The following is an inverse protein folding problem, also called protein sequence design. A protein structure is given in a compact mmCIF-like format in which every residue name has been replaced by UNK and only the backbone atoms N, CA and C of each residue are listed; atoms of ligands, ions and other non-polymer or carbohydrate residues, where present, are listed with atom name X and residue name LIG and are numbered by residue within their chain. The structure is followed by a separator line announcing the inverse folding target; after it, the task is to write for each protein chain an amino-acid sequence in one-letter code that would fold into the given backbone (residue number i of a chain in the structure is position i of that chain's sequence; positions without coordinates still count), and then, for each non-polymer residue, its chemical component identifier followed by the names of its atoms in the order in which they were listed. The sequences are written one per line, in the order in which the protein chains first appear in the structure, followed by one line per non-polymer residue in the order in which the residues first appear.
data_IF_789481237905
#
_entry.id   IF_789481237905
#
_cell.length_a   1.000
_cell.length_b   1.000
_cell.length_c   1.000
_cell.angle_alpha   90.00
_cell.angle_beta   90.00
_cell.angle_gamma   90.00
#
_symmetry.space_group_name_H-M   'P 1'
#
loop_
_entity.id
_entity.type
_entity.pdbx_description
1 polymer ?
#
# COMPACT_ATOMS: atom_id res chain seq x y z
N UNK A 1 -78.86 -58.02 -17.20
CA UNK A 1 -78.13 -56.52 -16.24
C UNK A 1 -77.11 -56.58 -16.23
N UNK A 2 -76.24 -55.95 -17.20
CA UNK A 2 -74.90 -56.09 -16.82
C UNK A 2 -74.06 -54.93 -16.78
N UNK A 3 -73.12 -54.58 -16.10
CA UNK A 3 -72.56 -52.96 -15.28
C UNK A 3 -71.24 -53.30 -15.66
N UNK A 4 -71.14 -52.33 -16.60
CA UNK A 4 -69.68 -51.85 -17.12
C UNK A 4 -69.06 -51.19 -16.25
N UNK A 5 -67.63 -51.75 -16.23
CA UNK A 5 -66.72 -50.78 -15.13
C UNK A 5 -65.69 -50.48 -16.15
N UNK A 6 -66.02 -48.76 -16.24
CA UNK A 6 -65.01 -47.93 -17.16
C UNK A 6 -63.53 -47.82 -16.21
N UNK A 7 -62.55 -48.08 -16.69
CA UNK A 7 -61.18 -48.22 -16.62
C UNK A 7 -60.32 -46.86 -17.07
N UNK A 8 -60.02 -45.70 -16.07
CA UNK A 8 -59.46 -44.63 -16.42
C UNK A 8 -58.00 -45.04 -17.19
N UNK A 9 -57.90 -44.59 -18.34
CA UNK A 9 -56.10 -44.42 -19.12
C UNK A 9 -55.34 -44.12 -17.96
N UNK A 10 -54.09 -44.65 -17.55
CA UNK A 10 -52.97 -43.55 -16.80
C UNK A 10 -52.15 -43.00 -17.92
N UNK A 11 -52.04 -41.68 -18.52
CA UNK A 11 -51.94 -41.11 -18.63
C UNK A 11 -49.90 -41.05 -17.94
N UNK A 12 -48.61 -41.45 -18.58
CA UNK A 12 -47.72 -41.10 -18.17
C UNK A 12 -47.09 -39.63 -18.25
N UNK A 13 -46.65 -39.36 -17.11
CA UNK A 13 -46.21 -38.07 -16.91
C UNK A 13 -44.75 -37.97 -16.91
N UNK A 14 -44.16 -37.58 -18.12
CA UNK A 14 -42.72 -37.39 -18.79
C UNK A 14 -42.11 -36.55 -18.03
N UNK A 15 -41.28 -36.48 -16.79
CA UNK A 15 -40.98 -35.42 -16.03
C UNK A 15 -40.38 -35.01 -16.48
N UNK A 16 -39.47 -34.19 -17.24
CA UNK A 16 -38.25 -33.35 -17.68
C UNK A 16 -37.74 -32.35 -16.82
N UNK A 17 -36.34 -33.06 -16.04
CA UNK A 17 -35.60 -32.50 -15.19
C UNK A 17 -34.79 -31.38 -15.86
N UNK A 18 -34.84 -30.02 -15.79
CA UNK A 18 -33.90 -28.77 -16.16
C UNK A 18 -32.55 -29.21 -15.94
N UNK A 19 -31.46 -29.31 -16.82
CA UNK A 19 -30.02 -29.20 -16.33
C UNK A 19 -29.98 -27.90 -16.04
N UNK A 20 -29.19 -28.12 -14.39
CA UNK A 20 -28.73 -26.79 -14.70
C UNK A 20 -27.06 -26.57 -15.30
N UNK A 21 -27.35 -26.05 -16.49
CA UNK A 21 -26.05 -25.18 -16.71
C UNK A 21 -25.22 -24.43 -15.44
N UNK A 22 -24.14 -25.74 -15.37
CA UNK A 22 -23.05 -24.74 -13.71
C UNK A 22 -22.27 -23.94 -14.92
N UNK A 23 -22.31 -22.63 -14.83
CA UNK A 23 -21.51 -21.73 -15.22
C UNK A 23 -20.11 -21.55 -14.68
N UNK A 24 -19.11 -22.12 -15.32
CA UNK A 24 -18.02 -22.06 -14.70
C UNK A 24 -17.41 -20.37 -15.03
N UNK A 25 -17.66 -19.63 -13.97
CA UNK A 25 -16.94 -18.52 -13.98
C UNK A 25 -15.81 -18.60 -13.84
N UNK A 26 -15.01 -18.12 -14.88
CA UNK A 26 -13.16 -18.09 -15.16
C UNK A 26 -13.03 -16.47 -13.96
N UNK A 27 -12.95 -16.89 -13.24
CA UNK A 27 -12.35 -15.85 -12.52
C UNK A 27 -11.31 -14.80 -13.18
N UNK A 28 -11.17 -14.04 -13.89
CA UNK A 28 -9.99 -13.05 -14.35
C UNK A 28 -9.54 -12.69 -13.71
N UNK A 29 -8.50 -12.86 -13.17
CA UNK A 29 -7.99 -12.04 -11.96
C UNK A 29 -7.14 -10.94 -13.26
N UNK A 30 -7.91 -9.53 -13.05
CA UNK A 30 -8.07 -8.76 -13.70
C UNK A 30 -6.39 -8.41 -12.89
N UNK A 31 -5.18 -8.11 -13.58
CA UNK A 31 -3.70 -7.50 -13.46
C UNK A 31 -4.33 -6.16 -13.70
N UNK A 32 -4.35 -5.23 -12.19
CA UNK A 32 -4.44 -3.69 -12.19
C UNK A 32 -3.56 -3.15 -13.17
N UNK A 33 -4.13 -2.09 -13.65
CA UNK A 33 -3.52 -1.63 -15.16
C UNK A 33 -2.19 -1.07 -14.35
N UNK A 34 -0.90 -1.07 -15.20
CA UNK A 34 0.30 -0.81 -14.61
C UNK A 34 0.55 0.64 -14.95
N UNK A 35 0.77 1.53 -13.30
CA UNK A 35 0.55 2.77 -13.51
C UNK A 35 1.78 3.29 -14.90
N UNK A 36 1.10 4.05 -15.59
CA UNK A 36 2.32 4.60 -16.65
C UNK A 36 2.36 6.35 -17.07
N UNK A 37 2.14 6.78 -15.35
CA UNK A 37 2.18 8.39 -15.58
C UNK A 37 3.83 8.30 -14.93
N UNK A 38 4.48 10.05 -15.00
CA UNK A 38 5.59 10.13 -14.64
C UNK A 38 5.81 9.91 -13.05
N UNK A 39 6.84 9.30 -12.41
CA UNK A 39 7.07 8.87 -11.03
C UNK A 39 6.94 10.58 -10.28
N UNK A 40 6.92 11.61 -11.27
CA UNK A 40 6.92 12.93 -10.11
C UNK A 40 6.39 13.90 -10.77
N UNK A 41 5.74 14.81 -10.49
CA UNK A 41 5.60 16.43 -11.33
C UNK A 41 6.50 17.18 -10.52
N UNK A 42 7.10 18.20 -11.40
CA UNK A 42 7.84 19.26 -10.80
C UNK A 42 7.19 20.56 -10.71
N UNK A 43 7.20 20.92 -9.30
CA UNK A 43 6.40 22.19 -8.88
C UNK A 43 6.97 23.32 -8.33
N UNK A 44 5.83 24.30 -8.46
CA UNK A 44 6.38 25.42 -7.64
C UNK A 44 6.28 25.44 -6.23
N UNK A 45 7.38 25.17 -5.57
CA UNK A 45 7.19 25.36 -4.11
C UNK A 45 8.23 25.71 -3.58
N UNK A 46 7.83 26.50 -2.52
CA UNK A 46 8.39 27.63 -1.76
C UNK A 46 8.64 27.46 -0.33
N UNK A 47 9.38 26.33 0.27
CA UNK A 47 9.53 25.49 1.34
C UNK A 47 10.54 26.18 2.58
N UNK A 48 11.58 27.34 2.08
CA UNK A 48 12.22 27.97 2.68
C UNK A 48 13.54 26.63 3.11
N UNK A 49 13.86 25.57 2.89
CA UNK A 49 14.77 24.13 2.79
C UNK A 49 15.87 24.39 1.76
N UNK A 50 16.70 24.02 2.77
CA UNK A 50 17.86 23.53 1.28
C UNK A 50 17.59 22.43 0.37
N UNK A 51 18.06 22.63 -0.82
CA UNK A 51 17.95 21.33 -1.97
C UNK A 51 18.45 19.94 -1.32
N UNK A 52 17.87 19.18 -1.96
CA UNK A 52 17.86 17.89 -1.36
C UNK A 52 16.97 17.55 -0.04
N UNK A 53 16.83 18.47 0.39
CA UNK A 53 15.47 18.37 1.32
C UNK A 53 13.88 17.48 1.32
N UNK A 54 13.99 16.12 1.81
CA UNK A 54 12.35 15.95 1.40
C UNK A 54 11.59 16.37 2.86
N UNK A 55 10.35 16.69 2.21
CA UNK A 55 8.95 17.25 2.92
C UNK A 55 7.75 16.35 2.54
N UNK A 56 7.21 16.13 3.88
CA UNK A 56 6.01 14.87 3.84
C UNK A 56 4.88 16.08 4.13
N UNK A 57 3.92 15.92 3.19
CA UNK A 57 2.36 16.48 3.74
C UNK A 57 1.51 15.70 3.84
N UNK A 58 1.48 15.04 5.18
CA UNK A 58 0.38 13.89 5.05
C UNK A 58 -1.12 14.39 4.98
N UNK A 59 -1.32 16.36 5.14
CA UNK A 59 -2.81 16.36 4.95
C UNK A 59 -3.26 16.50 3.25
N UNK A 60 -2.22 16.45 2.42
CA UNK A 60 -2.51 16.46 1.20
C UNK A 60 -1.83 15.32 0.48
N UNK A 61 -1.45 14.33 1.18
CA UNK A 61 -1.21 12.92 0.65
C UNK A 61 -0.15 13.39 -0.14
N UNK A 62 0.88 14.52 -0.50
CA UNK A 62 1.93 14.60 -1.03
C UNK A 62 3.33 14.66 -0.50
N UNK A 63 4.78 14.39 -1.14
CA UNK A 63 5.98 14.00 -0.58
C UNK A 63 6.68 15.29 -1.59
N UNK A 64 7.35 15.71 -1.07
CA UNK A 64 8.11 17.01 -1.88
C UNK A 64 9.60 16.52 -1.64
N UNK A 65 10.24 16.70 -3.16
CA UNK A 65 11.73 16.33 -2.91
C UNK A 65 12.39 17.85 -3.53
N UNK A 66 12.97 19.03 -2.32
CA UNK A 66 13.55 19.82 -2.77
C UNK A 66 14.30 20.20 -3.75
N UNK A 67 14.41 20.85 -4.86
CA UNK A 67 15.59 20.97 -5.95
C UNK A 67 16.37 22.55 -5.60
N UNK A 68 15.12 23.45 -5.28
CA UNK A 68 15.68 24.66 -5.39
C UNK A 68 14.80 24.96 -4.62
N UNK A 69 15.15 26.84 -4.80
CA UNK A 69 14.37 27.68 -3.86
C UNK A 69 12.90 28.10 -4.20
N UNK A 70 12.46 27.29 -5.06
CA UNK A 70 11.18 27.90 -6.10
C UNK A 70 10.71 26.35 -6.24
N UNK A 71 11.39 25.14 -6.48
CA UNK A 71 10.78 24.06 -7.48
C UNK A 71 11.35 22.62 -6.38
N UNK A 72 10.10 22.01 -6.40
CA UNK A 72 9.92 20.79 -6.06
C UNK A 72 10.10 19.44 -6.78
N UNK A 73 9.93 18.17 -6.74
CA UNK A 73 9.20 17.38 -7.42
C UNK A 73 8.38 16.87 -6.29
N UNK A 74 7.61 16.46 -6.87
CA UNK A 74 5.85 16.05 -5.79
C UNK A 74 5.77 14.50 -6.01
N UNK A 75 5.77 14.20 -5.13
CA UNK A 75 5.09 12.36 -5.60
C UNK A 75 3.73 12.62 -4.39
N UNK A 76 2.72 11.85 -5.27
CA UNK A 76 1.40 11.50 -4.48
C UNK A 76 1.92 10.29 -3.32
N UNK A 77 1.23 9.98 -1.97
CA UNK A 77 1.98 9.33 -1.27
C UNK A 77 0.43 8.63 -0.71
N UNK A 78 0.54 7.46 0.41
CA UNK A 78 0.00 7.01 0.97
C UNK A 78 0.31 7.06 2.51
N UNK A 79 -0.23 7.67 3.18
CA UNK A 79 0.33 8.08 4.88
C UNK A 79 -0.54 7.15 6.01
N UNK A 80 -0.34 7.46 7.19
CA UNK A 80 -0.55 6.52 8.34
C UNK A 80 -2.17 6.84 8.51
N UNK A 81 -3.11 6.41 9.09
CA UNK A 81 -4.30 6.35 9.87
C UNK A 81 -4.39 7.27 10.82
N UNK A 82 -5.23 7.82 10.77
CA UNK A 82 -5.82 9.31 12.05
C UNK A 82 -5.18 8.56 13.36
N UNK A 83 -4.28 8.81 14.25
CA UNK A 83 -3.74 8.50 15.44
C UNK A 83 -2.55 7.82 15.16
N UNK A 84 -2.00 7.07 13.75
CA UNK A 84 -0.64 6.33 13.81
C UNK A 84 0.21 7.05 13.11
N UNK A 85 -0.09 8.82 13.06
CA UNK A 85 1.10 9.73 11.89
C UNK A 85 2.11 9.89 12.60
N UNK A 86 2.95 10.21 12.30
CA UNK A 86 4.07 10.63 13.30
C UNK A 86 4.38 11.98 12.01
N UNK A 87 4.58 13.33 13.10
CA UNK A 87 5.16 14.71 12.58
C UNK A 87 6.63 14.90 13.44
N UNK A 88 7.61 15.40 12.28
CA UNK A 88 8.82 15.86 13.31
C UNK A 88 10.03 16.06 11.76
N UNK A 89 11.14 16.23 12.84
CA UNK A 89 12.33 16.24 11.81
C UNK A 89 13.41 14.91 11.75
N UNK A 90 13.37 14.29 11.09
CA UNK A 90 14.61 12.96 10.78
C UNK A 90 15.52 13.02 9.79
N UNK A 91 16.19 11.76 9.69
CA UNK A 91 17.28 11.92 8.31
C UNK A 91 17.14 10.56 7.81
N UNK A 92 17.52 10.18 6.74
CA UNK A 92 17.45 9.01 6.38
C UNK A 92 19.05 8.32 6.60
N UNK A 93 18.81 7.31 7.85
CA UNK A 93 19.86 6.53 8.14
C UNK A 93 20.36 5.36 7.39
N UNK A 94 19.16 4.67 6.80
CA UNK A 94 19.18 3.88 6.04
C UNK A 94 18.57 3.79 4.48
N UNK A 95 18.94 2.70 4.00
CA UNK A 95 18.20 2.62 2.17
C UNK A 95 18.19 1.00 1.48
N UNK A 96 17.30 0.92 1.46
CA UNK A 96 17.06 -0.97 0.89
C UNK A 96 16.38 -1.22 0.16
N UNK A 97 17.13 -1.75 -1.30
CA UNK A 97 16.27 -2.34 -2.22
C UNK A 97 15.34 -3.87 -1.88
N UNK A 98 13.97 -3.71 -2.35
CA UNK A 98 13.38 -5.10 -2.31
C UNK A 98 13.69 -5.54 -0.41
N UNK A 99 13.75 -4.60 0.93
CA UNK A 99 13.62 -4.95 2.05
C UNK A 99 12.84 -6.21 2.65
N UNK A 100 13.14 -6.86 3.35
CA UNK A 100 12.88 -8.18 4.32
C UNK A 100 11.82 -7.19 5.34
N UNK A 101 10.28 -7.22 5.29
CA UNK A 101 9.18 -6.65 5.93
C UNK A 101 9.49 -7.63 6.92
N UNK A 102 9.23 -6.86 8.55
CA UNK A 102 9.10 -7.34 10.10
C UNK A 102 7.73 -6.57 10.43
N UNK A 103 6.84 -6.86 10.64
CA UNK A 103 5.47 -6.89 11.48
C UNK A 103 5.77 -6.78 12.76
N UNK A 104 5.17 -5.48 13.22
CA UNK A 104 5.09 -5.36 14.66
C UNK A 104 3.97 -5.89 15.57
N UNK A 105 4.40 -5.75 16.79
CA UNK A 105 2.81 -7.17 16.93
C UNK A 105 1.53 -6.20 17.21
N UNK A 106 1.31 -4.82 17.24
CA UNK A 106 0.44 -4.22 17.00
C UNK A 106 -0.18 -4.87 15.60
N UNK A 107 0.58 -4.83 14.34
CA UNK A 107 0.60 -4.91 13.19
C UNK A 107 -0.01 -6.26 12.96
N UNK A 108 0.47 -7.76 13.51
CA UNK A 108 -0.38 -8.44 13.95
C UNK A 108 -1.27 -9.16 14.99
N UNK A 109 -1.29 -8.27 15.70
CA UNK A 109 -3.09 -7.98 16.60
C UNK A 109 -3.86 -7.58 15.28
N UNK A 110 -3.60 -6.98 14.98
CA UNK A 110 -4.89 -6.24 13.84
C UNK A 110 -5.06 -6.82 12.68
N UNK A 111 -4.15 -7.40 12.20
CA UNK A 111 -4.18 -8.29 11.35
C UNK A 111 -3.68 -9.94 10.75
N UNK A 112 -3.92 -10.82 11.49
CA UNK A 112 -3.46 -11.99 11.77
C UNK A 112 -3.42 -13.33 11.00
N UNK A 113 -4.32 -12.73 9.89
CA UNK A 113 -3.91 -13.37 9.10
C UNK A 113 -2.18 -13.31 7.91
N UNK A 114 -1.50 -12.34 8.28
CA UNK A 114 -0.66 -11.74 7.72
C UNK A 114 0.49 -13.26 8.03
N UNK A 115 0.19 -13.73 9.62
CA UNK A 115 1.24 -14.86 10.11
C UNK A 115 1.18 -15.60 9.21
N UNK A 116 -0.10 -15.93 8.24
CA UNK A 116 0.20 -17.34 7.23
C UNK A 116 1.34 -17.29 6.34
N UNK A 117 1.21 -16.19 6.00
CA UNK A 117 3.18 -14.98 5.08
C UNK A 117 4.07 -15.03 5.41
N UNK A 118 4.49 -15.55 6.58
CA UNK A 118 5.71 -15.32 7.70
C UNK A 118 6.81 -16.28 7.59
N UNK A 119 7.83 -16.33 7.46
CA UNK A 119 9.05 -17.32 7.52
C UNK A 119 10.18 -16.11 8.24
N UNK A 120 10.80 -17.56 8.66
CA UNK A 120 11.68 -17.05 9.51
C UNK A 120 13.22 -16.55 8.63
N UNK A 121 13.64 -15.09 9.22
CA UNK A 121 14.50 -14.23 8.17
C UNK A 121 15.77 -14.29 9.51
N UNK A 122 16.72 -13.15 9.20
CA UNK A 122 17.97 -13.52 9.71
C UNK A 122 17.47 -12.38 11.00
N UNK A 123 16.41 -11.44 10.95
CA UNK A 123 15.96 -10.53 12.40
C UNK A 123 14.63 -11.10 12.75
N UNK A 124 14.46 -12.21 12.67
CA UNK A 124 13.19 -12.87 13.47
C UNK A 124 12.09 -13.14 12.21
N UNK A 125 10.89 -13.23 12.27
CA UNK A 125 10.19 -13.40 12.16
C UNK A 125 9.12 -12.64 10.78
N UNK A 126 9.20 -13.02 9.44
CA UNK A 126 8.82 -11.71 8.34
C UNK A 126 8.26 -12.59 6.89
N UNK A 127 8.27 -11.53 6.11
CA UNK A 127 8.21 -11.58 4.60
C UNK A 127 9.49 -11.37 3.91
N UNK A 128 10.36 -12.44 3.78
CA UNK A 128 11.40 -11.71 1.96
C UNK A 128 10.67 -10.33 1.33
N UNK A 129 11.85 -9.96 1.22
CA UNK A 129 12.02 -8.63 -0.06
C UNK A 129 11.24 -9.37 -1.25
N UNK A 130 10.20 -8.56 -1.97
CA UNK A 130 9.72 -9.13 -3.53
C UNK A 130 8.54 -8.28 -3.20
N UNK A 131 7.88 -8.52 -4.86
CA UNK A 131 6.68 -7.89 -5.04
C UNK A 131 5.71 -7.97 -4.75
N UNK A 132 5.33 -9.34 -3.54
CA UNK A 132 4.37 -9.51 -2.43
C UNK A 132 4.35 -8.91 -1.71
N UNK A 133 5.66 -8.19 -0.86
CA UNK A 133 6.02 -7.77 -0.16
C UNK A 133 5.34 -6.27 0.48
N UNK A 134 4.71 -5.65 1.98
CA UNK A 134 4.28 -4.84 1.79
C UNK A 134 4.93 -3.31 1.70
N UNK A 135 6.83 -4.07 1.99
CA UNK A 135 7.55 -2.24 1.64
C UNK A 135 7.72 -2.20 0.13
N UNK A 136 7.37 -3.23 -0.64
CA UNK A 136 7.87 -2.70 -1.96
C UNK A 136 9.31 -3.07 -2.62
N UNK A 137 9.14 -2.34 -3.18
CA UNK A 137 10.70 -2.34 -3.96
C UNK A 137 11.53 -1.42 -3.64
N UNK A 138 11.57 -0.02 -2.76
CA UNK A 138 12.88 0.43 -2.12
C UNK A 138 12.29 1.07 -0.91
N UNK A 139 12.99 1.06 0.44
CA UNK A 139 12.81 1.81 1.72
C UNK A 139 13.60 2.28 2.23
N UNK A 140 13.32 3.30 2.25
CA UNK A 140 14.61 4.59 3.28
C UNK A 140 13.91 4.52 4.46
N UNK A 141 14.90 4.55 5.80
CA UNK A 141 14.44 4.25 6.51
C UNK A 141 15.29 5.28 7.53
N UNK A 142 13.91 5.84 8.51
CA UNK A 142 14.23 7.12 9.12
C UNK A 142 14.75 6.90 10.48
N UNK A 143 15.56 8.15 10.91
CA UNK A 143 15.99 8.33 12.54
C UNK A 143 15.72 9.71 12.59
N UNK A 144 15.86 9.72 13.96
CA UNK A 144 16.07 10.80 14.91
C UNK A 144 17.27 10.86 16.12
N UNK A 145 18.12 11.36 15.62
CA UNK A 145 19.67 11.14 15.91
C UNK A 145 20.03 9.55 15.72
N UNK A 146 20.09 9.12 17.33
CA UNK A 146 20.52 7.58 17.43
C UNK A 146 19.41 6.39 17.17
N UNK A 147 18.09 7.23 17.36
CA UNK A 147 16.90 6.50 17.57
C UNK A 147 16.29 6.16 15.92
N UNK A 148 15.98 4.68 15.78
CA UNK A 148 15.34 4.41 14.54
C UNK A 148 13.73 4.55 15.28
N UNK A 149 13.01 5.70 14.57
CA UNK A 149 11.86 6.19 14.39
C UNK A 149 10.82 4.93 13.96
N UNK A 150 11.22 4.22 13.75
CA UNK A 150 10.45 2.94 13.20
C UNK A 150 9.35 3.14 11.51
N UNK A 151 9.31 4.28 11.50
CA UNK A 151 8.67 5.20 10.08
C UNK A 151 9.68 5.26 8.96
N UNK A 152 9.27 4.71 7.74
CA UNK A 152 9.73 4.64 6.37
C UNK A 152 9.18 5.11 5.60
N UNK A 153 9.78 5.73 4.40
CA UNK A 153 8.99 5.88 3.29
C UNK A 153 9.62 4.65 2.38
N UNK A 154 8.47 4.43 1.61
CA UNK A 154 8.80 3.00 0.79
C UNK A 154 7.70 2.61 -0.22
N UNK A 155 8.22 1.55 -1.15
CA UNK A 155 7.17 1.24 -1.90
C UNK A 155 5.97 0.57 -1.27
N UNK A 156 5.00 -0.17 -1.91
CA UNK A 156 4.00 -0.53 -1.70
C UNK A 156 3.85 -1.94 -2.73
N UNK A 157 3.50 -2.94 -2.36
CA UNK A 157 2.29 -4.20 -2.78
C UNK A 157 1.03 -3.44 -3.13
N UNK A 158 0.55 -2.47 -2.68
CA UNK A 158 -1.12 -2.22 -2.79
C UNK A 158 -0.80 -0.59 -3.09
N UNK A 159 -0.96 -0.76 -4.93
CA UNK A 159 -1.03 0.51 -5.30
C UNK A 159 -2.00 2.06 -5.12
N UNK A 160 -3.23 1.49 -4.79
CA UNK A 160 -4.31 1.77 -4.42
C UNK A 160 -4.54 2.47 -3.10
N UNK A 161 -3.84 2.52 -2.43
CA UNK A 161 -3.02 2.76 -0.88
C UNK A 161 -2.71 3.96 -1.14
N UNK A 162 -2.54 4.87 -2.44
CA UNK A 162 -1.92 6.12 -2.74
C UNK A 162 -2.80 7.33 -2.51
N UNK A 163 -3.08 8.10 -1.92
CA UNK A 163 -3.94 8.91 -1.75
C UNK A 163 -4.33 9.03 -0.59
N UNK A 164 -4.21 8.02 0.45
CA UNK A 164 -5.42 7.07 1.39
C UNK A 164 -4.51 7.38 2.39
N UNK A 165 -5.41 7.55 3.55
CA UNK A 165 -4.75 7.74 5.13
C UNK A 165 -5.24 6.39 5.29
N UNK A 166 -4.27 5.14 5.08
CA UNK A 166 -4.58 3.67 5.20
C UNK A 166 -3.48 2.84 6.16
N UNK A 167 -1.99 3.17 6.35
CA UNK A 167 -0.74 2.74 7.03
C UNK A 167 -0.93 2.70 8.67
N UNK A 168 0.10 1.84 8.88
CA UNK A 168 0.06 1.90 10.03
C UNK A 168 1.68 3.27 10.58
N UNK A 169 1.22 4.45 10.03
CA UNK A 169 2.08 5.51 10.12
C UNK A 169 3.06 5.65 8.76
N UNK A 170 3.97 4.67 8.39
CA UNK A 170 4.90 4.92 6.88
C UNK A 170 4.09 5.65 5.99
N UNK A 171 5.01 5.89 5.31
CA UNK A 171 4.81 6.66 4.03
C UNK A 171 5.01 5.70 2.78
N UNK A 172 3.84 5.83 2.43
CA UNK A 172 3.74 4.50 1.17
C UNK A 172 3.71 5.56 -0.42
N UNK A 173 4.45 4.63 -1.01
CA UNK A 173 4.56 5.02 -2.44
C UNK A 173 4.23 4.33 -3.49
N UNK A 174 3.79 4.60 -4.92
CA UNK A 174 3.99 3.59 -5.89
C UNK A 174 5.55 3.05 -5.78
N UNK A 175 5.71 2.05 -6.45
CA UNK A 175 7.17 1.24 -6.82
C UNK A 175 7.71 2.18 -7.42
N UNK A 176 7.64 2.83 -8.63
CA UNK A 176 8.32 3.53 -9.50
C UNK A 176 9.02 5.03 -9.06
N UNK A 177 8.08 5.09 -7.88
CA UNK A 177 7.79 6.40 -7.70
C UNK A 177 8.98 6.42 -6.21
N UNK A 178 8.63 5.43 -5.60
CA UNK A 178 9.94 4.87 -4.57
C UNK A 178 11.27 4.83 -4.80
N UNK A 179 11.45 4.33 -6.54
CA UNK A 179 12.90 3.65 -7.00
C UNK A 179 13.60 5.32 -7.73
N UNK A 180 12.35 5.99 -8.03
CA UNK A 180 13.07 7.33 -8.04
C UNK A 180 13.45 8.21 -7.18
N UNK A 181 12.85 8.15 -6.30
CA UNK A 181 13.04 8.95 -5.11
C UNK A 181 14.69 8.25 -4.17
N UNK A 182 14.59 6.60 -4.26
CA UNK A 182 15.32 6.43 -3.50
C UNK A 182 16.69 6.43 -4.37
N UNK A 183 16.75 6.61 -6.11
CA UNK A 183 17.96 6.89 -6.49
C UNK A 183 18.56 8.37 -6.26
N UNK A 184 17.42 9.29 -6.16
CA UNK A 184 17.62 10.59 -5.74
C UNK A 184 18.57 11.26 -4.05
N UNK A 185 18.03 10.04 -3.31
CA UNK A 185 18.31 10.56 -1.96
C UNK A 185 19.49 10.07 -1.62
N UNK A 186 20.44 10.52 -0.84
CA UNK A 186 21.85 10.18 0.10
C UNK A 186 21.06 10.02 0.92
N UNK A 187 22.14 8.76 1.66
CA UNK A 187 22.10 8.87 3.52
C UNK A 187 22.33 10.44 3.88
N UNK A 188 21.60 10.40 5.30
CA UNK A 188 22.01 11.65 5.74
C UNK A 188 20.75 12.61 5.41
N UNK A 189 20.18 12.13 4.37
CA UNK A 189 19.18 13.50 3.83
C UNK A 189 18.05 13.87 5.03
N UNK A 190 18.05 15.31 5.04
CA UNK A 190 17.12 15.49 5.89
C UNK A 190 15.46 15.66 5.60
N UNK A 191 14.67 14.69 6.59
CA UNK A 191 12.90 14.39 6.19
C UNK A 191 12.38 15.03 7.17
N UNK A 192 11.47 16.20 6.63
CA UNK A 192 10.30 16.98 7.77
C UNK A 192 8.95 16.18 7.51
N UNK A 193 8.65 15.90 8.06
CA UNK A 193 7.01 15.25 8.18
C UNK A 193 6.28 16.70 8.82
N UNK A 194 5.15 17.20 8.04
CA UNK A 194 4.34 18.38 8.81
C UNK A 194 2.94 17.38 9.79
N UNK A 195 2.82 18.17 10.42
CA UNK A 195 1.87 17.43 11.65
C UNK A 195 0.36 17.64 10.67
N UNK A 196 -0.20 16.85 10.80
CA UNK A 196 -2.01 16.69 10.01
C UNK A 196 -2.57 18.14 10.69
N UNK A 197 -2.68 19.16 9.84
CA UNK A 197 -3.72 19.85 10.69
C UNK A 197 -5.11 19.20 11.14
N UNK A 198 -5.47 19.16 12.77
CA UNK A 198 -6.65 18.70 12.67
C UNK A 198 -7.37 19.75 12.48
N UNK A 199 -8.68 19.70 11.46
CA UNK A 199 -9.44 20.39 11.31
C UNK A 199 -10.49 20.41 12.89
N UNK A 200 -10.44 21.05 13.20
CA UNK A 200 -10.82 21.52 14.74
C UNK A 200 -12.51 21.08 14.36
N UNK A 201 -13.26 20.35 15.20
CA UNK A 201 -15.11 20.39 15.20
C UNK A 201 -15.13 21.81 15.96
#
# INVERSE_FOLDING_TARGET
MSNQVNRPTRRALVSLIPGALALSGCVTTQSQPRYTGPAYRVVEYQSGQKPGTIIVDPGNHFLYSVQDARQALQYEVGVGKEGYGWSGVATVHDKKEWPDWYPTADILQRKPEIRQYMVRLQSGSGMHGGPDNPLGARALYLWQGNADTLYRIHGTNEPDSIGQNVSSGCIRMRNECAVDLYDRTPIGTKVIVLATRSVGA
#
